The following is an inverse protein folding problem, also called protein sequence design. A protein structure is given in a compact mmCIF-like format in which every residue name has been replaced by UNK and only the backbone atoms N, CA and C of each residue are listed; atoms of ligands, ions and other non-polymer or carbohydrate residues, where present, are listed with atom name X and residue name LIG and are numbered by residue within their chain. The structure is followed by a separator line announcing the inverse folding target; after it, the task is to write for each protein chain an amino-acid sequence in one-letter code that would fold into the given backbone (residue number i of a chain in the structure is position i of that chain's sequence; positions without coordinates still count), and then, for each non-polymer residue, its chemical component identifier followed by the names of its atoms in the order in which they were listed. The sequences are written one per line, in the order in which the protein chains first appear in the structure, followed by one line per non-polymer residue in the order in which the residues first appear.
data_IF_197834755012
#
_entry.id   IF_197834755012
#
_cell.length_a   1.000
_cell.length_b   1.000
_cell.length_c   1.000
_cell.angle_alpha   90.00
_cell.angle_beta   90.00
_cell.angle_gamma   90.00
#
_symmetry.space_group_name_H-M   'P 1'
#
loop_
_entity.id
_entity.type
_entity.pdbx_description
1 polymer ?
#
# COMPACT_ATOMS: atom_id res chain seq x y z
N UNK A 1 14.25 -26.94 13.08
CA UNK A 1 14.78 -25.71 12.89
C UNK A 1 13.85 -24.44 12.40
N UNK A 2 13.41 -23.68 13.67
CA UNK A 2 12.57 -22.35 13.17
C UNK A 2 12.88 -21.88 12.32
N UNK A 3 12.05 -21.58 11.17
CA UNK A 3 12.20 -20.51 10.20
C UNK A 3 12.88 -19.10 10.15
N UNK A 4 13.98 -18.58 10.89
CA UNK A 4 14.05 -17.23 10.64
C UNK A 4 13.73 -16.45 9.82
N UNK A 5 13.10 -15.38 9.98
CA UNK A 5 12.62 -14.30 8.53
C UNK A 5 13.55 -12.88 9.11
N UNK A 6 13.90 -12.61 7.52
CA UNK A 6 14.91 -11.00 7.79
C UNK A 6 14.08 -10.31 6.92
N UNK A 7 13.88 -8.89 7.17
CA UNK A 7 12.91 -8.05 6.69
C UNK A 7 13.97 -7.05 6.48
N UNK A 8 14.07 -6.40 4.94
CA UNK A 8 15.51 -5.78 4.75
C UNK A 8 14.68 -4.41 4.15
N UNK A 9 14.77 -3.23 5.26
CA UNK A 9 14.17 -1.76 4.76
C UNK A 9 15.43 -0.68 4.76
N UNK A 10 16.53 -0.49 3.81
CA UNK A 10 17.15 -0.11 3.57
C UNK A 10 17.21 1.45 3.73
N UNK A 11 16.25 2.25 3.23
CA UNK A 11 16.02 3.45 3.22
C UNK A 11 14.36 3.59 3.87
N UNK A 12 13.95 4.11 4.95
CA UNK A 12 12.67 4.55 5.30
C UNK A 12 12.80 5.99 5.02
N UNK A 13 11.92 6.52 3.68
CA UNK A 13 11.85 7.98 3.30
C UNK A 13 10.77 8.80 4.35
N UNK A 14 11.21 9.38 5.37
CA UNK A 14 10.38 10.37 6.07
C UNK A 14 9.29 11.22 5.84
N UNK A 15 9.82 11.69 4.38
CA UNK A 15 8.61 12.28 4.33
C UNK A 15 7.34 11.67 3.07
N UNK A 16 7.45 10.37 3.14
CA UNK A 16 6.43 9.22 2.55
C UNK A 16 5.62 9.03 3.44
N UNK A 17 6.16 8.34 4.49
CA UNK A 17 5.09 7.84 5.50
C UNK A 17 5.78 7.84 6.83
N UNK A 18 5.43 7.97 8.30
CA UNK A 18 6.84 7.43 9.20
C UNK A 18 7.09 6.40 9.39
N UNK A 19 8.15 6.26 9.73
CA UNK A 19 9.09 4.96 10.13
C UNK A 19 8.38 4.08 11.23
N UNK A 20 7.41 4.52 12.39
CA UNK A 20 6.57 3.96 13.06
C UNK A 20 5.10 2.96 12.36
N UNK A 21 4.56 3.83 11.26
CA UNK A 21 3.94 2.90 10.47
C UNK A 21 4.09 1.59 9.70
N UNK A 22 5.02 1.94 8.88
CA UNK A 22 5.89 0.99 8.15
C UNK A 22 6.14 0.06 8.84
N UNK A 23 6.91 -0.20 10.11
CA UNK A 23 7.09 -0.94 11.30
C UNK A 23 5.80 -1.52 11.79
N UNK A 24 5.12 -0.97 12.15
CA UNK A 24 4.00 -1.04 12.43
C UNK A 24 2.80 -2.33 11.53
N UNK A 25 3.53 -2.32 10.20
CA UNK A 25 2.51 -2.98 8.98
C UNK A 25 3.27 -4.42 8.94
N UNK A 26 4.73 -4.33 9.42
CA UNK A 26 5.19 -5.73 9.40
C UNK A 26 5.64 -6.09 10.52
N UNK A 27 5.16 -5.63 12.24
CA UNK A 27 4.75 -6.08 13.31
C UNK A 27 3.20 -7.12 12.64
N UNK A 28 2.07 -6.32 12.39
CA UNK A 28 0.88 -7.03 11.62
C UNK A 28 1.14 -8.06 10.55
N UNK A 29 1.67 -7.92 9.45
CA UNK A 29 2.38 -9.48 8.75
C UNK A 29 2.66 -10.27 9.72
N UNK A 30 3.75 -10.36 10.55
CA UNK A 30 4.57 -11.17 11.36
C UNK A 30 3.69 -12.15 12.64
N UNK A 31 2.57 -10.84 12.75
CA UNK A 31 1.46 -11.62 13.82
C UNK A 31 0.90 -12.96 13.02
N UNK A 32 1.02 -12.58 12.01
CA UNK A 32 0.23 -14.16 10.67
C UNK A 32 1.35 -15.07 10.66
N UNK A 33 2.59 -14.76 10.83
CA UNK A 33 3.30 -15.96 11.27
C UNK A 33 3.60 -16.56 12.33
N UNK A 34 3.30 -16.33 13.37
CA UNK A 34 3.08 -16.57 14.80
C UNK A 34 1.80 -18.13 13.95
N UNK A 35 1.27 -17.71 13.73
CA UNK A 35 -0.13 -19.01 13.63
C UNK A 35 0.46 -20.47 13.36
N UNK A 36 1.40 -20.09 12.53
CA UNK A 36 1.99 -20.82 11.79
C UNK A 36 3.49 -21.68 12.00
N UNK A 37 3.96 -21.32 12.93
CA UNK A 37 5.46 -21.40 13.83
C UNK A 37 5.04 -22.46 14.80
N UNK A 38 5.77 -23.44 15.04
CA UNK A 38 5.82 -24.58 16.00
C UNK A 38 6.15 -24.07 17.23
N UNK A 39 6.29 -24.34 18.12
CA UNK A 39 6.15 -24.16 19.81
C UNK A 39 8.07 -23.17 19.78
N UNK A 40 8.49 -22.55 19.19
CA UNK A 40 9.04 -21.84 19.34
C UNK A 40 8.85 -20.79 18.22
N UNK A 41 8.25 -19.73 18.15
CA UNK A 41 7.69 -18.32 17.25
C UNK A 41 9.31 -17.34 17.54
N UNK A 42 10.02 -17.37 16.58
CA UNK A 42 11.29 -16.82 16.51
C UNK A 42 10.70 -15.19 15.88
N UNK A 43 10.85 -14.45 16.32
CA UNK A 43 10.03 -12.90 15.68
C UNK A 43 11.15 -12.62 14.58
N UNK A 44 10.52 -12.13 13.32
CA UNK A 44 11.22 -11.77 11.99
C UNK A 44 11.92 -10.29 12.54
N UNK A 45 13.40 -10.48 12.20
CA UNK A 45 14.06 -9.58 12.11
C UNK A 45 13.86 -8.70 11.35
N UNK A 46 13.87 -7.30 11.68
CA UNK A 46 13.55 -6.29 11.15
C UNK A 46 14.90 -5.16 10.75
N UNK A 47 15.73 -5.10 9.45
CA UNK A 47 16.87 -4.71 9.80
C UNK A 47 16.37 -3.57 8.77
N UNK A 48 16.31 -1.89 9.34
CA UNK A 48 16.74 -0.48 8.83
C UNK A 48 17.20 0.42 8.98
N UNK A 49 17.29 1.56 7.95
CA UNK A 49 17.84 3.12 7.93
C UNK A 49 17.21 3.78 7.90
N UNK A 50 17.63 5.09 8.58
CA UNK A 50 16.73 6.28 8.46
C UNK A 50 15.65 6.79 9.52
N UNK A 51 15.87 6.36 10.58
CA UNK A 51 15.27 6.70 11.84
C UNK A 51 15.81 6.48 13.09
N UNK A 52 15.36 7.06 14.03
CA UNK A 52 16.22 6.66 15.57
C UNK A 52 15.44 6.02 16.48
N UNK A 53 14.18 6.99 16.34
CA UNK A 53 13.29 6.63 17.71
C UNK A 53 12.20 5.38 17.33
N UNK A 54 12.39 4.61 18.19
CA UNK A 54 11.15 3.69 17.51
C UNK A 54 10.82 2.68 18.64
N UNK A 55 8.95 2.54 18.46
CA UNK A 55 8.62 1.63 19.56
C UNK A 55 9.12 0.37 19.21
N UNK A 56 8.66 0.09 20.59
CA UNK A 56 8.30 -1.55 20.95
C UNK A 56 7.31 -1.51 20.06
N UNK A 57 7.94 -3.17 19.32
CA UNK A 57 6.62 -4.15 18.61
C UNK A 57 6.91 -5.53 18.90
N UNK A 58 5.43 -6.05 19.42
CA UNK A 58 5.19 -7.62 20.07
C UNK A 58 5.72 -8.65 19.00
N UNK A 59 5.36 -8.78 17.52
CA UNK A 59 5.79 -9.38 16.74
C UNK A 59 6.98 -9.76 16.18
N UNK A 60 7.78 -8.57 15.67
CA UNK A 60 9.12 -8.41 14.96
C UNK A 60 9.91 -7.84 16.49
N UNK A 61 11.33 -8.27 16.02
CA UNK A 61 12.25 -7.65 16.51
C UNK A 61 13.26 -6.78 15.45
N UNK A 62 13.39 -5.33 15.72
CA UNK A 62 13.77 -4.17 15.18
C UNK A 62 15.08 -3.93 15.72
N UNK A 63 16.01 -3.76 14.43
CA UNK A 63 17.21 -3.32 14.43
C UNK A 63 17.60 -2.36 13.45
N UNK A 64 18.09 -0.52 14.09
CA UNK A 64 18.40 0.56 13.36
C UNK A 64 19.60 0.32 13.02
N UNK A 65 19.85 -0.36 12.05
CA UNK A 65 21.75 0.83 11.72
C UNK A 65 22.12 2.11 11.37
N UNK A 66 21.30 2.94 11.32
CA UNK A 66 21.57 4.05 10.84
C UNK A 66 20.49 4.85 11.27
N UNK A 67 20.57 6.38 11.76
CA UNK A 67 19.55 7.09 11.66
C UNK A 67 19.45 8.08 10.49
N UNK A 68 20.42 7.22 9.28
CA UNK A 68 20.36 8.39 8.13
C UNK A 68 20.24 7.44 7.01
N UNK A 69 20.17 7.44 5.51
CA UNK A 69 20.08 6.96 4.64
C UNK A 69 21.66 6.30 4.40
N UNK A 70 21.69 4.98 3.74
CA UNK A 70 22.63 4.54 3.82
C UNK A 70 22.65 4.13 1.72
N UNK A 71 24.35 4.01 1.67
CA UNK A 71 24.33 3.26 0.34
C UNK A 71 24.07 1.56 0.48
N UNK A 72 23.55 0.90 -0.45
CA UNK A 72 23.95 -0.30 -0.87
C UNK A 72 24.50 -1.30 -0.08
N UNK A 73 26.00 -0.93 -0.97
CA UNK A 73 26.66 -2.27 -0.19
C UNK A 73 27.03 -1.75 1.89
N UNK A 74 27.00 -1.09 1.92
CA UNK A 74 27.15 -0.38 3.39
C UNK A 74 26.40 -1.06 4.51
N UNK A 75 24.62 -0.86 3.74
CA UNK A 75 23.94 -1.43 4.42
C UNK A 75 23.74 -3.17 4.59
N UNK A 76 24.16 -3.74 3.65
CA UNK A 76 24.70 -4.81 3.31
C UNK A 76 25.30 -5.72 4.06
N UNK A 77 27.03 -4.90 4.46
CA UNK A 77 27.42 -5.59 5.27
C UNK A 77 27.06 -5.21 6.81
N UNK A 78 26.37 -4.04 7.65
CA UNK A 78 26.17 -3.99 8.45
C UNK A 78 24.80 -5.06 8.49
N UNK A 79 24.17 -5.16 7.94
CA UNK A 79 23.12 -6.24 7.93
C UNK A 79 23.75 -7.58 8.30
N UNK A 80 24.49 -7.80 7.35
CA UNK A 80 25.04 -9.26 7.57
C UNK A 80 25.40 -9.45 9.06
N UNK A 81 26.43 -8.12 9.93
CA UNK A 81 26.70 -8.36 11.15
C UNK A 81 25.71 -8.49 12.06
N UNK A 82 24.21 -8.07 11.71
CA UNK A 82 23.51 -8.49 12.85
C UNK A 82 22.71 -9.38 12.44
N UNK A 83 22.94 -9.92 11.16
CA UNK A 83 22.49 -11.23 10.69
C UNK A 83 23.33 -12.47 11.65
N UNK A 84 24.34 -12.20 11.36
CA UNK A 84 25.46 -13.01 11.78
C UNK A 84 25.25 -13.42 13.46
N UNK A 85 24.84 -12.02 14.41
CA UNK A 85 24.52 -11.93 15.88
C UNK A 85 23.39 -12.88 16.26
N UNK A 86 22.10 -12.42 15.64
CA UNK A 86 20.93 -12.75 16.23
C UNK A 86 20.28 -14.00 14.97
N UNK A 87 20.48 -14.18 13.94
CA UNK A 87 20.10 -14.81 12.88
C UNK A 87 20.71 -15.51 11.89
N UNK A 88 21.86 -16.15 12.16
CA UNK A 88 23.65 -16.36 11.60
C UNK A 88 22.60 -17.60 9.90
N UNK A 89 21.22 -18.48 10.36
CA UNK A 89 21.23 -19.07 9.20
C UNK A 89 19.21 -18.71 8.77
N UNK A 90 18.94 -17.57 8.43
CA UNK A 90 17.82 -17.04 7.74
C UNK A 90 16.81 -18.17 7.01
N UNK A 91 15.95 -18.35 6.95
CA UNK A 91 15.19 -19.11 6.02
C UNK A 91 14.84 -18.42 4.74
N UNK A 92 14.42 -16.66 5.63
CA UNK A 92 13.62 -15.97 4.18
C UNK A 92 14.33 -14.53 4.46
N UNK A 93 15.01 -13.52 3.26
CA UNK A 93 15.41 -12.95 3.07
C UNK A 93 13.93 -11.77 2.44
N UNK A 94 13.05 -10.87 3.18
CA UNK A 94 12.14 -9.93 2.50
C UNK A 94 12.42 -8.97 1.62
N UNK A 95 12.64 -8.56 0.34
CA UNK A 95 13.03 -7.63 0.11
C UNK A 95 11.42 -7.02 -0.37
N UNK A 96 11.30 -6.14 0.38
CA UNK A 96 10.38 -4.71 0.28
C UNK A 96 10.05 -4.27 -1.52
N UNK A 97 10.71 -4.34 -2.16
CA UNK A 97 10.57 -3.57 -3.27
C UNK A 97 11.99 -4.69 -4.04
N UNK A 98 11.60 -4.90 -5.35
CA UNK A 98 12.41 -5.43 -6.42
C UNK A 98 13.78 -4.39 -7.02
N UNK A 99 13.91 -3.38 -6.38
CA UNK A 99 15.22 -2.43 -6.68
C UNK A 99 16.22 -3.05 -5.49
N UNK A 100 16.20 -1.64 -4.63
CA UNK A 100 17.69 -1.32 -3.54
C UNK A 100 17.49 -2.41 -2.35
N UNK A 101 16.38 -3.08 -1.77
CA UNK A 101 16.28 -4.23 -1.19
C UNK A 101 16.91 -5.37 -1.58
N UNK A 102 16.02 -5.75 -2.67
CA UNK A 102 16.29 -6.79 -3.41
C UNK A 102 17.75 -7.29 -4.02
N UNK A 103 18.43 -6.38 -3.90
CA UNK A 103 19.82 -5.88 -4.83
C UNK A 103 20.62 -6.15 -3.19
N UNK A 104 20.50 -5.87 -2.15
CA UNK A 104 20.81 -5.60 -0.60
C UNK A 104 20.68 -7.68 -0.42
N UNK A 105 19.23 -8.02 -0.99
CA UNK A 105 19.22 -9.66 -0.44
C UNK A 105 19.61 -10.49 -1.43
N UNK A 106 20.58 -9.69 -2.35
CA UNK A 106 21.54 -10.42 -3.52
C UNK A 106 22.68 -10.82 -2.88
N UNK A 107 23.27 -9.54 -2.49
CA UNK A 107 24.65 -9.41 -1.57
C UNK A 107 24.50 -10.73 -0.44
N UNK A 108 23.93 -10.35 0.48
CA UNK A 108 23.56 -11.23 1.53
C UNK A 108 23.13 -13.11 1.35
N UNK A 109 23.11 -12.62 0.36
CA UNK A 109 22.49 -14.53 -0.49
C UNK A 109 24.13 -15.18 -0.72
N UNK A 110 24.42 -14.32 -0.50
CA UNK A 110 26.34 -14.64 -0.98
C UNK A 110 26.54 -15.43 0.52
N UNK A 111 26.26 -15.02 1.95
CA UNK A 111 27.12 -14.96 2.97
C UNK A 111 25.65 -16.14 3.65
N UNK A 112 24.89 -16.09 3.20
CA UNK A 112 23.27 -16.85 3.95
C UNK A 112 23.04 -17.57 2.30
N UNK A 113 23.44 -19.02 2.05
CA UNK A 113 23.25 -19.30 0.38
C UNK A 113 21.67 -20.25 0.78
N UNK A 114 21.41 -20.84 1.93
CA UNK A 114 20.57 -21.57 1.94
C UNK A 114 19.10 -20.86 2.27
N UNK A 115 19.14 -19.07 2.40
CA UNK A 115 17.74 -17.94 2.61
C UNK A 115 17.12 -18.03 1.19
N UNK A 116 15.50 -18.10 1.39
CA UNK A 116 14.99 -17.47 -0.46
C UNK A 116 14.93 -16.21 -0.40
N UNK A 117 14.98 -15.57 -1.25
CA UNK A 117 14.51 -14.35 -2.00
C UNK A 117 12.65 -14.21 -2.20
N UNK A 118 12.32 -13.25 -0.86
CA UNK A 118 10.79 -12.87 -0.88
C UNK A 118 10.71 -11.41 -1.54
N UNK A 119 10.38 -10.48 -2.88
CA UNK A 119 9.94 -9.56 -3.28
C UNK A 119 8.43 -9.07 -3.40
N UNK A 120 8.18 -8.15 -3.18
CA UNK A 120 6.94 -7.42 -3.72
C UNK A 120 6.82 -6.44 -4.50
N UNK A 121 5.87 -6.21 -5.59
CA UNK A 121 5.89 -5.12 -6.37
C UNK A 121 4.25 -4.40 -6.17
N UNK A 122 4.44 -3.12 -5.49
CA UNK A 122 3.67 -1.67 -5.07
C UNK A 122 3.04 -1.00 -5.84
N UNK A 123 3.54 -0.82 -6.90
CA UNK A 123 3.75 0.04 -7.99
C UNK A 123 3.37 -0.27 -9.60
N UNK A 124 2.51 0.29 -10.42
CA UNK A 124 2.04 -0.04 -11.78
C UNK A 124 3.44 0.04 -13.14
N UNK A 125 3.74 -1.37 -12.94
CA UNK A 125 4.98 -1.43 -13.71
C UNK A 125 4.81 -0.87 -15.45
N UNK A 126 3.57 -0.78 -15.30
CA UNK A 126 2.95 0.07 -17.00
C UNK A 126 3.93 1.41 -16.59
N UNK A 127 3.39 2.28 -15.48
CA UNK A 127 4.10 3.94 -15.40
C UNK A 127 5.72 4.23 -15.79
N UNK A 128 6.47 2.63 -15.77
CA UNK A 128 8.11 2.55 -15.91
C UNK A 128 8.10 2.47 -17.67
N UNK A 129 7.33 2.24 -18.60
CA UNK A 129 7.27 2.45 -19.45
C UNK A 129 7.34 3.80 -20.30
N UNK A 130 6.75 4.63 -19.73
CA UNK A 130 6.12 6.26 -20.24
C UNK A 130 7.20 7.37 -20.42
N UNK A 131 8.29 6.98 -19.61
CA UNK A 131 9.40 7.85 -19.28
C UNK A 131 11.03 7.24 -19.46
N UNK A 132 11.57 7.91 -20.49
CA UNK A 132 12.98 7.67 -20.72
C UNK A 132 13.82 6.50 -20.70
N UNK A 133 14.98 6.54 -21.42
CA UNK A 133 16.13 5.69 -21.43
C UNK A 133 16.48 5.03 -19.84
N UNK A 134 15.89 6.01 -18.75
CA UNK A 134 16.68 5.41 -17.25
C UNK A 134 15.10 4.15 -16.86
N UNK A 135 14.29 4.82 -17.75
CA UNK A 135 13.24 3.66 -16.96
C UNK A 135 13.24 2.10 -17.40
N UNK A 136 13.53 2.31 -19.09
CA UNK A 136 14.16 1.11 -19.81
C UNK A 136 15.21 0.19 -18.99
N UNK A 137 16.20 0.80 -18.55
CA UNK A 137 17.45 0.24 -17.62
C UNK A 137 16.84 -0.63 -16.06
N UNK A 138 15.81 0.33 -15.48
CA UNK A 138 15.19 -0.07 -14.24
C UNK A 138 14.27 -1.29 -14.82
N UNK A 139 13.80 -1.69 -16.16
CA UNK A 139 12.88 -2.63 -16.38
C UNK A 139 13.84 -3.93 -16.74
N UNK A 140 15.04 -3.67 -16.95
CA UNK A 140 15.30 -4.89 -17.58
C UNK A 140 16.22 -5.46 -16.15
N UNK A 141 16.81 -4.49 -15.50
CA UNK A 141 17.35 -4.68 -14.08
C UNK A 141 16.31 -5.21 -13.29
N UNK A 142 14.91 -4.93 -13.21
CA UNK A 142 13.32 -5.63 -12.76
C UNK A 142 13.65 -6.87 -13.26
N UNK A 143 13.44 -7.28 -14.63
CA UNK A 143 13.20 -8.81 -14.99
C UNK A 143 14.64 -9.50 -14.63
N UNK A 144 15.72 -9.22 -14.43
CA UNK A 144 16.86 -10.09 -13.72
C UNK A 144 16.73 -10.38 -12.63
N UNK A 145 16.22 -9.43 -11.94
CA UNK A 145 15.84 -9.67 -10.01
C UNK A 145 14.84 -10.36 -9.57
N UNK A 146 13.81 -10.33 -10.35
CA UNK A 146 12.40 -10.56 -10.62
C UNK A 146 12.69 -12.89 -11.28
N UNK A 147 13.40 -12.71 -11.91
CA UNK A 147 13.84 -14.23 -12.12
C UNK A 147 14.83 -15.26 -11.25
N UNK A 148 15.61 -13.92 -10.38
CA UNK A 148 16.18 -14.32 -8.93
C UNK A 148 15.02 -14.60 -7.57
N UNK A 149 14.17 -14.41 -7.69
CA UNK A 149 13.51 -13.91 -6.82
C UNK A 149 12.63 -15.58 -6.28
N UNK A 150 12.53 -16.02 -5.17
CA UNK A 150 11.78 -17.35 -5.14
C UNK A 150 10.78 -17.13 -4.90
N UNK A 151 10.23 -16.32 -4.33
CA UNK A 151 8.56 -15.44 -4.52
C UNK A 151 8.37 -14.50 -4.99
N UNK A 152 7.35 -13.49 -5.40
CA UNK A 152 6.76 -12.01 -5.99
C UNK A 152 5.41 -12.25 -5.66
N UNK A 153 5.40 -11.30 -4.43
CA UNK A 153 4.18 -10.60 -3.98
C UNK A 153 3.99 -9.38 -4.86
N UNK A 154 2.29 -10.00 -5.19
CA UNK A 154 1.60 -8.58 -5.79
C UNK A 154 0.35 -8.19 -5.21
N UNK A 155 -0.02 -6.75 -5.17
CA UNK A 155 -1.47 -6.23 -4.74
C UNK A 155 -2.48 -6.62 -4.92
N UNK A 156 -2.67 -6.56 -6.56
CA UNK A 156 -3.93 -7.26 -6.96
C UNK A 156 -3.80 -7.67 -8.63
N UNK A 157 -4.48 -8.74 -9.01
CA UNK A 157 -4.41 -8.98 -9.94
C UNK A 157 -4.56 -8.54 -11.19
N UNK A 158 -4.78 -7.98 -10.97
CA UNK A 158 -4.26 -6.61 -12.36
C UNK A 158 -2.76 -6.57 -12.85
N UNK A 159 -2.22 -6.10 -11.52
CA UNK A 159 -0.88 -5.64 -11.82
C UNK A 159 0.02 -6.92 -11.62
N UNK A 160 -0.34 -8.23 -11.39
CA UNK A 160 0.22 -10.02 -11.63
C UNK A 160 0.18 -9.95 -12.84
N UNK A 161 -1.15 -9.63 -13.61
CA UNK A 161 -1.43 -9.93 -14.79
C UNK A 161 -0.40 -9.08 -15.77
N UNK A 162 -0.29 -7.89 -15.41
CA UNK A 162 0.48 -7.08 -16.44
C UNK A 162 2.09 -7.08 -16.27
N UNK A 163 2.52 -7.79 -14.96
CA UNK A 163 3.81 -7.97 -15.06
C UNK A 163 4.03 -9.64 -15.50
N UNK A 164 3.05 -10.32 -15.64
CA UNK A 164 3.90 -11.51 -17.03
C UNK A 164 3.80 -10.49 -18.60
N UNK A 165 3.06 -10.03 -18.26
CA UNK A 165 3.50 -8.95 -20.23
C UNK A 165 4.88 -8.30 -19.96
N UNK A 166 5.54 -8.57 -19.07
CA UNK A 166 7.02 -8.00 -18.96
C UNK A 166 7.94 -8.58 -18.50
N UNK A 167 7.43 -9.68 -17.83
CA UNK A 167 8.54 -11.00 -17.14
C UNK A 167 7.86 -12.34 -17.37
N UNK A 168 8.39 -12.91 -17.96
CA UNK A 168 8.05 -14.35 -18.12
C UNK A 168 8.38 -15.22 -16.94
N UNK A 169 7.15 -14.91 -15.61
CA UNK A 169 6.78 -15.53 -14.13
C UNK A 169 6.69 -16.82 -14.70
N UNK A 170 7.35 -17.78 -13.77
CA UNK A 170 6.72 -18.80 -13.51
C UNK A 170 5.51 -18.83 -12.32
N UNK A 171 4.35 -19.38 -13.20
CA UNK A 171 3.21 -19.18 -12.26
C UNK A 171 2.88 -19.56 -10.36
N UNK A 172 4.31 -20.46 -10.29
CA UNK A 172 4.22 -21.08 -9.06
C UNK A 172 4.89 -19.95 -7.86
N UNK A 173 5.67 -18.95 -8.28
CA UNK A 173 6.87 -17.80 -7.73
C UNK A 173 5.68 -16.65 -7.77
N UNK A 174 4.58 -16.61 -8.27
CA UNK A 174 3.57 -15.34 -8.02
C UNK A 174 2.39 -15.64 -7.40
N UNK A 175 2.34 -14.48 -6.33
CA UNK A 175 0.84 -14.68 -5.58
C UNK A 175 0.76 -13.35 -4.93
N UNK A 176 -0.86 -13.09 -4.94
CA UNK A 176 -1.18 -11.77 -3.99
C UNK A 176 -1.64 -11.86 -3.14
N UNK A 177 -1.06 -10.61 -2.31
CA UNK A 177 -1.11 -10.50 -1.26
C UNK A 177 -1.36 -9.03 -0.96
N UNK A 178 -2.86 -8.17 -0.73
CA UNK A 178 -3.06 -6.88 -0.64
C UNK A 178 -2.29 -6.57 0.50
N UNK A 179 -2.00 -4.83 -0.12
CA UNK A 179 -1.82 -4.13 1.11
C UNK A 179 -3.06 -4.42 2.93
N UNK A 180 -2.40 -4.89 3.67
CA UNK A 180 -3.76 -4.95 4.59
C UNK A 180 -4.44 -3.56 5.10
N UNK A 181 -5.63 -3.80 5.48
CA UNK A 181 -5.45 -2.75 6.36
C UNK A 181 -6.12 -2.94 7.95
N UNK A 182 -5.43 -1.94 8.53
CA UNK A 182 -4.51 -2.18 10.16
C UNK A 182 -5.54 -1.54 10.76
N UNK A 183 -7.10 -1.78 11.36
CA UNK A 183 -7.51 -0.77 12.71
C UNK A 183 -8.49 -1.75 13.03
N UNK A 184 -8.55 -1.02 14.56
CA UNK A 184 -9.33 -1.44 15.36
C UNK A 184 -10.81 -1.38 15.63
N UNK A 185 -10.91 -0.58 14.17
CA UNK A 185 -11.96 0.66 14.40
C UNK A 185 -13.15 0.56 13.31
N UNK A 186 -13.44 -0.36 12.31
CA UNK A 186 -14.14 0.04 11.20
C UNK A 186 -15.51 -0.12 11.26
N UNK A 187 -16.34 1.05 10.78
CA UNK A 187 -17.27 1.46 11.17
C UNK A 187 -17.70 1.57 12.34
N UNK A 188 -17.64 1.59 13.82
CA UNK A 188 -18.02 2.29 14.66
C UNK A 188 -18.74 3.97 14.53
N UNK A 189 -17.95 4.64 13.85
CA UNK A 189 -18.46 6.18 13.65
C UNK A 189 -20.10 6.30 13.07
N UNK A 190 -20.52 7.07 13.72
CA UNK A 190 -22.17 7.36 13.33
C UNK A 190 -21.55 8.20 12.01
N UNK A 191 -22.60 8.07 10.98
CA UNK A 191 -22.40 9.18 9.71
C UNK A 191 -23.33 10.54 10.12
N UNK A 192 -22.14 11.60 10.60
CA UNK A 192 -22.48 12.80 10.30
C UNK A 192 -23.38 13.05 9.42
N UNK A 193 -24.60 13.90 9.28
CA UNK A 193 -25.53 14.37 7.88
C UNK A 193 -24.44 15.30 6.80
N UNK A 194 -22.97 15.31 7.01
CA UNK A 194 -22.12 15.93 6.82
C UNK A 194 -21.69 15.59 5.34
N UNK A 195 -22.09 16.32 4.34
CA UNK A 195 -21.56 15.67 2.55
C UNK A 195 -20.58 16.40 1.82
N UNK A 196 -19.33 15.83 2.62
CA UNK A 196 -18.28 16.22 1.95
C UNK A 196 -17.86 15.44 1.09
N UNK A 197 -17.51 15.81 -0.87
CA UNK A 197 -17.19 15.37 -1.60
C UNK A 197 -15.51 15.45 -1.48
N UNK A 198 -14.54 14.29 -0.90
CA UNK A 198 -13.36 14.40 -0.01
C UNK A 198 -12.36 14.06 -0.80
N UNK A 199 -11.24 14.39 -1.55
CA UNK A 199 -10.04 14.14 -1.55
C UNK A 199 -9.50 13.65 -0.58
N UNK A 200 -8.70 12.02 -0.55
CA UNK A 200 -7.35 11.19 0.67
C UNK A 200 -6.79 10.86 -0.72
N UNK A 201 -5.19 11.33 0.12
CA UNK A 201 -4.03 10.98 -0.62
C UNK A 201 -3.26 12.08 -0.46
N UNK A 202 -1.91 11.66 -1.19
CA UNK A 202 -0.98 12.35 -1.91
C UNK A 202 -1.27 13.49 -2.84
N UNK A 203 -1.40 14.85 -2.52
CA UNK A 203 -1.73 15.56 -3.83
C UNK A 203 -0.39 16.08 -4.59
N UNK A 204 -0.69 15.30 -5.69
CA UNK A 204 0.86 15.34 -6.78
C UNK A 204 -0.10 15.00 -7.80
N UNK A 205 0.75 15.13 -8.92
CA UNK A 205 0.01 14.89 -10.56
C UNK A 205 -0.38 13.72 -10.99
N UNK A 206 -0.01 12.48 -10.20
CA UNK A 206 -0.12 11.22 -10.52
C UNK A 206 -1.58 10.82 -10.28
N UNK A 207 -2.23 11.72 -8.95
CA UNK A 207 -3.62 11.41 -8.56
C UNK A 207 -4.73 12.21 -9.06
N UNK A 208 -4.18 13.07 -10.45
CA UNK A 208 -5.08 13.78 -10.64
C UNK A 208 -6.18 14.80 -10.90
N UNK A 209 -4.97 15.76 -9.81
CA UNK A 209 -5.17 16.89 -8.77
C UNK A 209 -6.37 18.04 -9.71
N UNK A 210 -5.53 17.82 -10.75
CA UNK A 210 -6.14 18.60 -12.16
C UNK A 210 -7.17 18.49 -12.23
N UNK A 211 -7.75 17.22 -12.96
CA UNK A 211 -9.06 16.65 -12.93
C UNK A 211 -9.56 16.70 -12.08
N UNK A 212 -9.17 16.67 -10.64
CA UNK A 212 -10.58 16.87 -9.36
C UNK A 212 -10.99 18.23 -8.87
N UNK A 213 -10.08 19.36 -9.11
CA UNK A 213 -10.04 20.32 -9.67
C UNK A 213 -11.20 21.20 -10.32
N UNK A 214 -10.97 20.74 -11.35
CA UNK A 214 -12.16 20.52 -12.78
C UNK A 214 -13.42 20.15 -12.38
N UNK A 215 -13.38 18.89 -12.08
CA UNK A 215 -14.60 18.32 -11.73
C UNK A 215 -15.78 18.83 -10.58
N UNK A 216 -14.69 19.30 -9.30
CA UNK A 216 -15.49 19.74 -8.15
C UNK A 216 -16.14 21.08 -8.36
N UNK A 217 -15.49 21.93 -9.21
CA UNK A 217 -15.62 23.99 -9.97
C UNK A 217 -17.43 23.97 -9.67
N UNK A 218 -18.22 23.28 -10.27
CA UNK A 218 -19.75 23.45 -9.46
C UNK A 218 -20.08 22.92 -8.25
N UNK A 219 -19.54 22.82 -7.36
CA UNK A 219 -19.85 22.39 -5.89
C UNK A 219 -19.52 23.57 -5.13
N UNK A 220 -20.47 23.62 -4.19
CA UNK A 220 -19.84 24.73 -3.32
C UNK A 220 -18.32 24.53 -2.53
N UNK A 221 -17.74 25.40 -2.23
CA UNK A 221 -16.47 24.98 -1.67
C UNK A 221 -16.55 24.60 -0.30
N UNK A 222 -17.61 24.51 0.61
CA UNK A 222 -17.51 24.48 1.84
C UNK A 222 -17.92 22.96 1.76
N UNK A 223 -18.11 22.31 0.92
CA UNK A 223 -18.38 20.87 0.87
C UNK A 223 -17.14 20.33 -0.01
N UNK A 224 -16.15 21.19 0.18
CA UNK A 224 -14.92 20.07 -0.10
C UNK A 224 -14.00 19.51 0.75
N UNK A 225 -13.64 18.57 1.27
CA UNK A 225 -12.66 17.97 1.99
C UNK A 225 -11.57 17.71 1.51
N UNK A 226 -10.12 18.19 1.69
CA UNK A 226 -8.90 17.47 0.97
C UNK A 226 -7.91 17.09 2.31
N UNK A 227 -7.91 15.73 2.48
CA UNK A 227 -7.03 15.29 3.48
C UNK A 227 -5.66 14.65 2.45
N UNK A 228 -4.34 15.09 2.78
CA UNK A 228 -2.93 15.01 2.80
C UNK A 228 -2.47 16.46 2.02
N UNK A 229 -1.29 16.26 2.08
CA UNK A 229 -0.10 17.18 1.31
C UNK A 229 0.90 16.36 0.07
N UNK A 230 1.03 17.39 -0.29
CA UNK A 230 2.26 17.05 -1.45
C UNK A 230 2.59 18.42 -2.55
N UNK A 231 3.49 18.25 -3.58
CA UNK A 231 4.16 19.03 -4.24
C UNK A 231 3.01 20.29 -4.67
N UNK A 232 1.62 19.55 -5.20
CA UNK A 232 -0.06 20.46 -5.75
C UNK A 232 -0.54 20.91 -4.24
N UNK A 233 -0.32 20.64 -3.29
CA UNK A 233 -1.25 21.14 -2.03
C UNK A 233 -1.65 22.67 -2.55
N UNK A 234 -0.16 23.52 -2.70
CA UNK A 234 0.02 25.32 -2.57
C UNK A 234 -1.24 25.44 -4.07
N UNK A 235 -0.72 24.59 -5.10
CA UNK A 235 -1.57 24.93 -6.03
C UNK A 235 -3.23 24.87 -6.05
N UNK A 236 -3.38 23.77 -5.21
CA UNK A 236 -4.96 22.98 -4.81
C UNK A 236 -5.68 24.17 -4.00
N UNK A 237 -4.84 24.17 -2.78
CA UNK A 237 -4.94 25.47 -1.94
C UNK A 237 -5.72 27.03 -3.07
N UNK A 238 -5.02 27.51 -3.44
CA UNK A 238 -5.01 28.92 -3.96
C UNK A 238 -6.31 28.68 -5.25
N UNK A 239 -6.39 27.66 -5.78
CA UNK A 239 -7.86 27.25 -6.51
C UNK A 239 -9.19 27.00 -5.82
N UNK A 240 -8.95 26.43 -4.78
CA UNK A 240 -10.14 26.11 -4.00
C UNK A 240 -10.37 26.45 -2.66
N UNK A 241 -10.06 28.14 -2.37
CA UNK A 241 -10.33 28.88 -1.63
C UNK A 241 -11.88 28.46 -0.96
N UNK A 242 -11.89 28.12 0.29
CA UNK A 242 -13.00 27.91 0.84
C UNK A 242 -13.15 26.71 1.08
N UNK A 243 -12.93 25.82 0.59
CA UNK A 243 -12.48 24.32 0.77
C UNK A 243 -11.92 24.43 2.23
N UNK A 244 -11.85 22.76 2.79
CA UNK A 244 -11.08 22.30 3.77
C UNK A 244 -10.07 21.71 3.78
N UNK A 245 -9.01 21.96 3.81
CA UNK A 245 -7.94 21.19 4.23
C UNK A 245 -7.03 20.81 5.23
N UNK A 246 -6.92 19.54 5.81
CA UNK A 246 -6.38 18.96 6.72
C UNK A 246 -4.93 18.86 7.11
N UNK A 247 -3.99 18.89 5.66
CA UNK A 247 -2.48 18.49 5.54
C UNK A 247 -2.81 16.97 5.92
N UNK A 248 -1.18 16.32 5.70
CA UNK A 248 -1.18 15.42 6.23
C UNK A 248 -1.46 15.03 7.47
N UNK A 249 -2.40 13.91 7.74
CA UNK A 249 -3.01 13.15 8.75
C UNK A 249 -2.43 12.22 9.35
N UNK A 250 -1.92 11.29 10.30
CA UNK A 250 -1.82 9.70 10.58
C UNK A 250 -3.10 8.89 10.05
N UNK A 251 -2.81 7.94 10.01
CA UNK A 251 -3.60 7.29 9.34
C UNK A 251 -4.61 6.56 10.52
N UNK A 252 -4.75 7.31 11.41
CA UNK A 252 -5.94 7.01 13.13
C UNK A 252 -6.79 8.44 12.69
N UNK A 253 -5.97 9.66 12.43
CA UNK A 253 -6.69 10.38 12.02
C UNK A 253 -7.74 10.41 10.76
N UNK A 254 -7.01 10.10 9.65
CA UNK A 254 -7.77 9.72 8.45
C UNK A 254 -8.89 8.70 8.60
N UNK A 255 -9.08 7.89 9.70
CA UNK A 255 -9.77 6.36 10.17
C UNK A 255 -11.09 7.43 10.86
N UNK A 256 -10.98 8.63 11.69
CA UNK A 256 -11.43 9.79 11.73
C UNK A 256 -12.57 10.32 11.21
N UNK A 257 -11.92 10.68 10.37
CA UNK A 257 -12.11 11.72 8.95
C UNK A 257 -13.24 10.99 8.55
N UNK A 258 -13.56 9.81 8.18
CA UNK A 258 -14.21 9.09 7.21
C UNK A 258 -15.75 9.33 7.58
N UNK A 259 -15.98 9.69 9.36
CA UNK A 259 -17.34 10.12 8.90
C UNK A 259 -18.05 11.43 8.77
N UNK A 260 -16.86 11.94 8.48
CA UNK A 260 -17.52 13.42 7.82
C UNK A 260 -17.82 13.25 6.27
N UNK A 261 -17.48 12.36 5.58
CA UNK A 261 -17.51 12.62 4.44
C UNK A 261 -18.32 11.63 3.66
N UNK A 262 -19.40 12.58 2.66
CA UNK A 262 -20.44 11.85 1.86
C UNK A 262 -20.14 10.95 0.69
N UNK A 263 -18.76 11.64 -0.45
CA UNK A 263 -18.43 10.55 -1.35
C UNK A 263 -16.54 11.28 -1.57
N UNK A 264 -16.38 9.72 -1.94
CA UNK A 264 -14.87 10.41 -2.12
C UNK A 264 -15.13 10.18 -3.58
N UNK A 265 -14.15 11.27 -4.08
CA UNK A 265 -14.15 11.63 -5.37
C UNK A 265 -12.26 11.20 -6.37
N UNK A 266 -11.95 9.76 -7.09
CA UNK A 266 -10.66 9.45 -6.77
C UNK A 266 -10.46 9.82 -8.91
N UNK A 267 -9.62 10.66 -8.90
CA UNK A 267 -9.33 10.91 -10.43
C UNK A 267 -7.95 10.76 -10.78
N UNK A 268 -7.42 9.46 -9.99
CA UNK A 268 -5.70 8.88 -10.68
C UNK A 268 -6.13 8.11 -11.46
N UNK A 269 -5.75 8.64 -12.58
CA UNK A 269 -5.66 7.54 -14.00
C UNK A 269 -4.95 6.20 -13.86
N UNK A 270 -3.95 5.68 -12.56
CA UNK A 270 -3.49 4.81 -12.33
C UNK A 270 -3.60 4.40 -10.75
N UNK A 271 -3.83 3.29 -10.68
CA UNK A 271 -4.05 2.85 -9.63
C UNK A 271 -4.59 1.52 -9.00
N UNK A 272 -3.76 0.47 -8.94
CA UNK A 272 -3.41 -0.57 -9.10
C UNK A 272 -4.18 -1.82 -7.96
N UNK A 273 -4.51 -1.12 -6.79
CA UNK A 273 -5.45 -1.31 -5.52
C UNK A 273 -6.12 -1.10 -5.06
N UNK A 274 -6.40 0.31 -5.19
CA UNK A 274 -6.67 1.88 -4.58
C UNK A 274 -7.22 1.56 -2.97
N UNK A 275 -6.23 1.92 -1.93
CA UNK A 275 -6.50 1.50 -0.44
C UNK A 275 -7.36 2.46 -0.11
N UNK A 276 -6.96 4.08 0.15
CA UNK A 276 -8.31 4.86 0.09
C UNK A 276 -9.39 4.47 -0.68
N UNK A 277 -9.32 4.32 -1.45
CA UNK A 277 -11.04 3.73 -2.06
C UNK A 277 -11.58 2.36 -1.18
N UNK A 278 -10.88 1.35 -0.70
CA UNK A 278 -11.00 0.53 -0.06
C UNK A 278 -11.29 0.80 1.39
N UNK A 279 -10.47 1.74 1.85
CA UNK A 279 -11.09 2.59 2.81
C UNK A 279 -11.99 3.27 3.02
N UNK A 280 -12.54 3.66 2.44
CA UNK A 280 -13.73 4.60 2.08
C UNK A 280 -14.96 3.62 2.24
N UNK A 281 -15.07 2.52 1.33
CA UNK A 281 -16.48 1.62 1.29
C UNK A 281 -15.86 0.82 3.16
N UNK A 282 -15.09 0.46 3.34
CA UNK A 282 -14.81 0.05 4.07
C UNK A 282 -15.65 0.69 5.64
N UNK A 283 -15.64 2.10 5.51
CA UNK A 283 -16.37 3.48 6.30
C UNK A 283 -18.02 3.60 5.96
N UNK A 284 -18.39 3.24 5.10
CA UNK A 284 -19.55 3.10 4.33
C UNK A 284 -19.56 4.60 3.11
N UNK A 285 -18.55 5.08 2.80
CA UNK A 285 -18.59 6.07 2.35
C UNK A 285 -18.13 5.16 0.47
N UNK A 286 -19.28 6.04 -0.67
CA UNK A 286 -18.95 5.88 -1.74
C UNK A 286 -18.40 6.29 -2.58
N UNK A 287 -18.16 5.57 -3.82
CA UNK A 287 -16.93 6.08 -4.52
C UNK A 287 -17.65 6.85 -6.19
N UNK A 288 -16.78 7.61 -6.22
CA UNK A 288 -16.87 8.54 -7.71
C UNK A 288 -15.26 8.18 -8.44
N UNK A 289 -15.23 7.22 -9.30
CA UNK A 289 -13.41 7.19 -9.51
C UNK A 289 -13.56 7.57 -11.30
N UNK A 290 -12.28 7.51 -11.67
CA UNK A 290 -11.47 7.77 -13.06
C UNK A 290 -11.69 6.01 -12.97
N UNK A 291 -11.98 6.09 -14.28
CA UNK A 291 -11.28 4.46 -14.83
C UNK A 291 -10.32 3.78 -14.64
N UNK A 292 -10.08 3.35 -13.78
CA UNK A 292 -8.48 2.49 -13.05
C UNK A 292 -8.52 0.87 -13.32
N UNK A 293 -7.16 0.72 -12.83
CA UNK A 293 -7.49 -1.13 -12.14
C UNK A 293 -8.06 -1.26 -11.19
N UNK A 294 -7.74 -0.65 -10.22
CA UNK A 294 -8.38 -1.14 -8.34
C UNK A 294 -9.81 -0.60 -8.82
N UNK A 295 -9.91 0.66 -9.61
CA UNK A 295 -11.80 0.98 -9.42
C UNK A 295 -12.88 0.08 -9.80
N UNK A 296 -12.04 -0.45 -11.49
CA UNK A 296 -12.75 -1.75 -12.19
C UNK A 296 -12.90 -2.50 -11.72
N UNK A 297 -11.79 -3.10 -10.84
CA UNK A 297 -12.32 -4.41 -9.91
C UNK A 297 -13.39 -4.45 -8.52
N UNK A 298 -13.56 -3.12 -8.35
CA UNK A 298 -14.12 -2.92 -7.05
C UNK A 298 -15.63 -2.26 -7.14
N UNK A 299 -15.79 -2.22 -8.53
CA UNK A 299 -17.24 -1.91 -9.76
C UNK A 299 -17.64 -2.91 -10.36
N UNK A 300 -16.95 -3.97 -10.53
CA UNK A 300 -17.55 -5.48 -10.71
C UNK A 300 -17.80 -5.93 -10.03
N UNK A 301 -17.55 -5.68 -8.68
CA UNK A 301 -17.75 -6.62 -7.98
C UNK A 301 -19.20 -5.93 -6.82
N UNK A 302 -18.82 -4.45 -7.02
CA UNK A 302 -20.07 -3.48 -6.31
C UNK A 302 -20.61 -2.27 -7.02
N UNK A 303 -21.26 -2.50 -7.86
CA UNK A 303 -21.95 -1.53 -8.71
C UNK A 303 -22.74 -0.74 -8.17
N UNK A 304 -23.41 -0.52 -7.36
CA UNK A 304 -23.82 -0.13 -6.50
C UNK A 304 -22.76 1.35 -5.32
N UNK A 305 -21.55 0.61 -5.26
CA UNK A 305 -20.55 0.99 -4.20
C UNK A 305 -20.24 2.22 -4.86
N UNK A 306 -19.75 2.15 -6.33
CA UNK A 306 -18.77 2.67 -6.76
C UNK A 306 -19.55 3.40 -8.08
N UNK A 307 -19.24 4.54 -8.91
CA UNK A 307 -18.90 4.63 -10.11
C UNK A 307 -18.17 4.97 -10.79
N UNK A 308 -17.97 3.92 -11.62
CA UNK A 308 -16.60 4.73 -12.92
C UNK A 308 -17.22 6.03 -13.74
N UNK A 309 -16.35 6.84 -14.14
CA UNK A 309 -16.84 7.85 -14.96
C UNK A 309 -15.34 7.93 -16.46
N UNK A 310 -15.84 8.25 -17.61
CA UNK A 310 -14.99 8.96 -18.60
C UNK A 310 -14.78 10.58 -18.75
N UNK A 311 -16.45 10.70 -18.89
CA UNK A 311 -16.29 12.09 -18.62
C UNK A 311 -16.41 12.84 -17.48
N UNK A 312 -16.27 14.70 -16.89
CA UNK A 312 -15.88 15.27 -15.97
C UNK A 312 -17.64 15.49 -15.66
N UNK A 313 -18.55 15.59 -16.88
CA UNK A 313 -20.13 15.87 -16.39
C UNK A 313 -20.50 14.41 -15.93
N UNK A 314 -20.34 13.54 -16.38
CA UNK A 314 -20.70 12.03 -15.57
C UNK A 314 -20.23 11.90 -14.25
N UNK A 315 -18.34 12.71 -13.71
CA UNK A 315 -18.04 12.45 -12.42
C UNK A 315 -19.26 13.07 -11.88
N UNK A 316 -19.48 14.51 -11.88
CA UNK A 316 -20.39 15.82 -11.50
C UNK A 316 -22.04 15.06 -11.42
N UNK A 317 -22.41 14.62 -12.04
CA UNK A 317 -23.79 13.76 -12.05
C UNK A 317 -23.59 12.88 -10.90
N UNK A 318 -22.73 11.93 -11.06
CA UNK A 318 -22.33 11.12 -9.89
C UNK A 318 -22.20 11.01 -8.33
N UNK A 319 -21.57 12.18 -8.14
CA UNK A 319 -20.94 13.18 -7.09
C UNK A 319 -22.57 13.77 -6.92
N UNK A 320 -23.46 14.63 -7.33
CA UNK A 320 -24.79 14.94 -7.22
C UNK A 320 -25.85 13.50 -6.50
N UNK A 321 -25.77 12.32 -7.53
CA UNK A 321 -26.13 11.27 -6.92
C UNK A 321 -26.47 10.67 -5.63
N UNK A 322 -24.78 10.71 -5.02
CA UNK A 322 -24.27 10.25 -3.81
C UNK A 322 -24.90 10.94 -2.91
N UNK A 323 -24.49 12.11 -3.41
CA UNK A 323 -25.67 13.48 -2.12
C UNK A 323 -26.16 13.55 -1.80
N UNK A 324 -27.52 13.31 -3.19
CA UNK A 324 -28.89 13.65 -2.55
C UNK A 324 -29.10 12.18 -2.35
N UNK A 325 -28.64 11.05 -2.68
CA UNK A 325 -29.50 9.98 -1.97
C UNK A 325 -28.29 9.40 -1.46
N UNK A 326 -27.67 9.18 -0.23
CA UNK A 326 -27.32 9.02 0.23
C UNK A 326 -27.38 7.51 0.78
N UNK A 327 -26.12 6.24 0.33
CA UNK A 327 -26.64 4.45 0.35
C UNK A 327 -26.89 4.27 1.75
N UNK A 328 -27.64 3.17 2.00
CA UNK A 328 -27.49 2.75 3.35
C UNK A 328 -26.40 1.99 3.73
N UNK A 329 -26.23 2.46 4.98
CA UNK A 329 -24.91 1.68 5.56
C UNK A 329 -24.84 -0.26 5.34
N UNK A 330 -25.97 -0.85 5.30
CA UNK A 330 -26.19 -2.12 5.46
C UNK A 330 -25.63 -2.11 3.77
N UNK A 331 -25.91 -1.43 2.88
CA UNK A 331 -25.12 -1.79 1.34
C UNK A 331 -24.06 -2.34 1.49
N UNK A 332 -22.86 -1.85 2.55
CA UNK A 332 -21.77 -1.95 2.55
C UNK A 332 -20.69 -3.45 3.23
N UNK A 333 -22.19 -3.95 4.20
CA UNK A 333 -21.73 -4.99 4.67
C UNK A 333 -21.50 -6.30 3.55
N UNK A 334 -21.38 -6.35 2.93
CA UNK A 334 -21.36 -7.15 1.60
C UNK A 334 -19.68 -7.33 1.63
N UNK A 335 -19.51 -5.76 0.93
CA UNK A 335 -18.19 -5.56 0.97
C UNK A 335 -17.13 -5.77 2.41
N UNK A 336 -17.63 -5.42 3.46
CA UNK A 336 -16.59 -5.74 4.59
C UNK A 336 -16.70 -7.02 5.15
N UNK A 337 -17.40 -7.38 4.91
CA UNK A 337 -17.26 -9.33 4.87
C UNK A 337 -16.38 -9.93 3.55
N UNK A 338 -16.45 -10.04 2.88
CA UNK A 338 -15.29 -10.17 1.56
C UNK A 338 -14.21 -9.62 1.90
N UNK A 339 -13.99 -7.99 1.92
CA UNK A 339 -12.55 -7.77 2.08
C UNK A 339 -11.50 -8.81 3.77
N UNK A 340 -12.63 -8.51 4.88
CA UNK A 340 -11.81 -8.72 5.89
C UNK A 340 -11.51 -10.88 5.51
N UNK A 341 -12.65 -11.07 5.17
CA UNK A 341 -12.05 -12.89 4.20
C UNK A 341 -11.10 -12.42 3.73
N UNK A 342 -10.80 -12.11 2.73
CA UNK A 342 -9.92 -11.84 1.63
C UNK A 342 -8.57 -11.61 2.42
N UNK A 343 -8.52 -10.51 3.02
CA UNK A 343 -7.66 -10.15 3.77
C UNK A 343 -6.60 -11.07 4.43
N UNK A 344 -7.73 -11.85 5.40
CA UNK A 344 -7.35 -12.74 6.69
C UNK A 344 -6.48 -13.87 5.16
N UNK A 345 -7.10 -14.65 4.55
CA UNK A 345 -6.77 -15.45 3.43
C UNK A 345 -5.02 -14.86 2.92
N UNK A 346 -5.09 -13.87 2.23
CA UNK A 346 -3.62 -13.59 2.16
C UNK A 346 -3.10 -13.60 3.00
N UNK A 347 -3.09 -12.86 4.15
CA UNK A 347 -1.97 -12.66 4.80
C UNK A 347 -1.97 -14.20 5.66
N UNK A 348 -2.27 -15.41 5.74
CA UNK A 348 -2.27 -16.57 6.09
C UNK A 348 -1.34 -17.01 5.11
N UNK A 349 -1.42 -16.61 3.35
CA UNK A 349 -0.44 -17.06 2.07
C UNK A 349 0.52 -16.77 2.49
N UNK A 350 0.61 -15.27 3.07
CA UNK A 350 2.10 -14.72 2.94
C UNK A 350 2.51 -14.99 4.02
N UNK A 351 2.29 -15.46 5.40
CA UNK A 351 3.06 -16.50 5.90
C UNK A 351 3.59 -17.56 6.02
N UNK A 352 2.77 -18.77 4.96
CA UNK A 352 3.40 -19.49 5.24
C UNK A 352 4.07 -19.69 3.45
N UNK A 353 4.26 -18.43 3.01
CA UNK A 353 5.07 -18.24 1.75
C UNK A 353 6.57 -18.09 2.37
N UNK A 354 6.29 -16.94 3.19
CA UNK A 354 7.63 -16.45 4.06
C UNK A 354 8.28 -17.45 5.26
N UNK A 355 7.54 -18.43 5.45
CA UNK A 355 8.33 -19.59 6.27
C UNK A 355 8.66 -20.70 5.18
N UNK A 356 8.13 -20.54 4.18
CA UNK A 356 8.50 -21.35 2.84
C UNK A 356 8.00 -22.71 3.50
N UNK A 357 6.56 -22.92 3.85
CA UNK A 357 5.81 -23.55 3.83
C UNK A 357 4.80 -24.01 2.35
N UNK A 358 5.40 -23.93 1.31
CA UNK A 358 4.20 -23.90 0.13
C UNK A 358 4.82 -24.29 -1.13
#
# INVERSE_FOLDING_TARGET
MSSSVVILMPNINRNAQPATELLARQDFYSSYLRKYSDTQFHKPLVIFSGASDIPHFENIEVHSISSKPMNVFVFALRSLQVIKGVSPNPASLIAGTPFQPFLIALILKLFTPKAKIHTAIHGELGALKRSGFSNLLKLYFLRLFLRRAHSIRFVSKKQAEDAKKFVKLNNKRAFITPVPFVTDSVGSHKRNSSSFIAFVGRIQKERGVEEWIEVVKPFDRKQLLIIGEGPQAQTMRMLLVGATFTGALTNKEVQENWAEIGVLLSTAPYESYGLAMREALLHGVPIVSKENAGAIELEQRYPNLIKLYRTKDQAQQYLKEFIEKPLDRKEFDAFRKDFFTEQEKSLNLLAKVWLNEG
#
